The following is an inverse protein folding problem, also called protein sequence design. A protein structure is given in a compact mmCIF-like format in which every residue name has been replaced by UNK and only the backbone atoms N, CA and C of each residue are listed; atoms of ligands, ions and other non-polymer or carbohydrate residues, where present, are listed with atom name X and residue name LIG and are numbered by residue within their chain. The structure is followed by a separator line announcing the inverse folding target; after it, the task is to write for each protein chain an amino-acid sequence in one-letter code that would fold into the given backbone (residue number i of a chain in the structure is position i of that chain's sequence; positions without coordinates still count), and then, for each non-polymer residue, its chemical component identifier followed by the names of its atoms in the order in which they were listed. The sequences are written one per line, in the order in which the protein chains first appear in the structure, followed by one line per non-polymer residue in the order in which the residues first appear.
data_IF_783981355362
#
_entry.id   IF_783981355362
#
_cell.length_a   1.000
_cell.length_b   1.000
_cell.length_c   1.000
_cell.angle_alpha   90.00
_cell.angle_beta   90.00
_cell.angle_gamma   90.00
#
_symmetry.space_group_name_H-M   'P 1'
#
loop_
_entity.id
_entity.type
_entity.pdbx_description
1 polymer ?
#
# COMPACT_ATOMS: atom_id res chain seq x y z
N UNK A 1 72.89 -41.51 -12.21
CA UNK A 1 73.30 -39.76 -12.92
C UNK A 1 72.06 -39.19 -12.66
N UNK A 2 72.13 -38.52 -11.58
CA UNK A 2 71.50 -37.37 -10.49
C UNK A 2 70.96 -36.57 -11.65
N UNK A 3 69.69 -35.65 -12.03
CA UNK A 3 69.37 -34.52 -12.40
C UNK A 3 67.69 -33.89 -11.41
N UNK A 4 67.71 -33.59 -10.52
CA UNK A 4 66.90 -32.95 -10.70
C UNK A 4 65.98 -31.71 -11.24
N UNK A 5 65.02 -31.87 -10.71
CA UNK A 5 63.66 -30.83 -11.34
C UNK A 5 62.76 -29.99 -10.10
N UNK A 6 63.40 -29.39 -9.70
CA UNK A 6 62.78 -28.08 -8.74
C UNK A 6 62.60 -27.04 -9.18
N UNK A 7 61.20 -26.48 -9.09
CA UNK A 7 60.49 -25.51 -9.47
C UNK A 7 59.31 -25.31 -10.55
N UNK A 8 58.26 -24.83 -9.96
CA UNK A 8 57.31 -24.47 -10.62
C UNK A 8 55.83 -24.12 -9.49
N UNK A 9 55.76 -23.93 -8.35
CA UNK A 9 54.49 -23.94 -7.20
C UNK A 9 54.97 -22.64 -6.68
N UNK A 10 54.72 -21.90 -7.55
CA UNK A 10 54.59 -19.94 -6.83
C UNK A 10 53.56 -18.73 -7.63
N UNK A 11 52.49 -19.74 -7.81
CA UNK A 11 51.59 -18.50 -9.07
C UNK A 11 50.55 -18.83 -9.04
N UNK A 12 49.86 -19.52 -8.07
CA UNK A 12 48.49 -19.47 -7.88
C UNK A 12 47.46 -19.14 -6.71
N UNK A 13 48.49 -18.71 -5.66
CA UNK A 13 47.46 -18.49 -4.71
C UNK A 13 47.66 -16.98 -4.39
N UNK A 14 47.43 -16.13 -5.50
CA UNK A 14 47.34 -14.64 -5.63
C UNK A 14 45.83 -14.03 -6.63
N UNK A 15 44.95 -14.81 -7.09
CA UNK A 15 43.69 -14.54 -8.04
C UNK A 15 42.58 -14.86 -6.84
N UNK A 16 42.64 -15.79 -5.42
CA UNK A 16 41.53 -15.60 -5.32
C UNK A 16 40.56 -14.86 -4.23
N UNK A 17 41.65 -13.55 -3.68
CA UNK A 17 41.05 -12.54 -3.00
C UNK A 17 40.44 -11.29 -3.67
N UNK A 18 40.37 -11.89 -5.13
CA UNK A 18 39.66 -10.55 -5.90
C UNK A 18 38.29 -10.40 -5.68
N UNK A 19 37.74 -11.95 -5.53
CA UNK A 19 36.43 -12.47 -6.37
C UNK A 19 35.13 -12.34 -4.92
N UNK A 20 36.01 -11.85 -3.51
CA UNK A 20 35.01 -12.12 -2.62
C UNK A 20 34.98 -10.61 -2.32
N UNK A 21 34.70 -9.89 -2.84
CA UNK A 21 34.16 -8.69 -2.27
C UNK A 21 33.19 -7.71 -3.97
N UNK A 22 32.35 -8.83 -3.84
CA UNK A 22 31.04 -8.16 -4.84
C UNK A 22 30.40 -8.18 -3.57
N UNK A 23 30.21 -6.87 -2.26
CA UNK A 23 28.92 -6.39 -2.16
C UNK A 23 28.25 -7.24 -2.73
N UNK A 24 26.96 -7.87 -2.17
CA UNK A 24 25.49 -7.86 -2.40
C UNK A 24 25.14 -6.33 -2.02
N UNK A 25 25.16 -5.42 -2.40
CA UNK A 25 24.12 -4.51 -2.68
C UNK A 25 22.32 -5.03 -2.55
N UNK A 26 22.45 -5.65 -0.93
CA UNK A 26 21.43 -6.15 -0.60
C UNK A 26 20.16 -4.62 -0.96
N UNK A 27 19.71 -4.51 -1.79
CA UNK A 27 18.67 -3.33 -1.93
C UNK A 27 18.02 -3.58 -0.45
N UNK A 28 18.23 -2.17 0.23
CA UNK A 28 17.85 -2.06 1.17
C UNK A 28 16.22 -1.84 1.09
N UNK A 29 15.29 -3.15 0.96
CA UNK A 29 14.07 -3.42 0.54
C UNK A 29 13.52 -2.41 1.81
N UNK A 30 12.89 -1.26 0.86
CA UNK A 30 12.07 -0.58 1.94
C UNK A 30 11.03 -0.96 3.29
N UNK A 31 11.31 -1.64 4.32
CA UNK A 31 10.88 -2.27 5.04
C UNK A 31 9.24 -1.21 5.09
N UNK A 32 8.09 -1.62 4.72
CA UNK A 32 6.95 -1.85 4.77
C UNK A 32 6.45 -1.70 5.81
N UNK A 33 5.60 -0.81 6.67
CA UNK A 33 5.26 -0.54 8.08
C UNK A 33 3.94 0.54 8.16
N UNK A 34 2.67 -0.10 8.62
CA UNK A 34 1.62 1.04 9.05
C UNK A 34 2.12 2.89 9.30
N UNK A 35 3.18 2.81 9.95
CA UNK A 35 3.71 4.20 10.10
C UNK A 35 4.39 4.71 9.13
N UNK A 36 5.28 4.24 8.17
CA UNK A 36 5.97 4.38 6.64
C UNK A 36 4.82 4.72 5.89
N UNK A 37 4.31 3.82 5.89
CA UNK A 37 3.48 4.05 4.58
C UNK A 37 1.95 4.72 4.86
N UNK A 38 1.82 4.60 5.64
CA UNK A 38 0.27 5.59 6.73
C UNK A 38 0.40 6.60 7.53
N UNK A 39 1.61 6.82 7.70
CA UNK A 39 1.46 8.06 8.91
C UNK A 39 1.08 9.34 8.65
N UNK A 40 1.09 9.83 6.96
CA UNK A 40 0.79 10.96 6.86
C UNK A 40 -0.30 11.34 7.11
N UNK A 41 -1.53 10.89 6.86
CA UNK A 41 -2.73 10.03 6.97
C UNK A 41 -3.21 10.19 8.45
N UNK A 42 -2.41 10.31 9.63
CA UNK A 42 -3.40 10.25 10.96
C UNK A 42 -3.32 11.60 11.00
N UNK A 43 -5.25 11.86 11.52
CA UNK A 43 -5.57 13.52 11.51
C UNK A 43 -7.28 13.39 10.60
N UNK A 44 -7.71 14.19 10.60
CA UNK A 44 -8.66 14.69 9.98
C UNK A 44 -8.89 14.95 8.63
N UNK A 45 -9.51 14.63 7.96
CA UNK A 45 -9.41 15.09 6.76
C UNK A 45 -10.75 15.69 5.85
N UNK A 46 -10.87 16.75 4.68
CA UNK A 46 -12.11 16.64 4.37
C UNK A 46 -11.83 16.48 2.37
N UNK A 47 -12.55 15.55 2.55
CA UNK A 47 -12.46 14.84 0.70
C UNK A 47 -13.77 15.14 0.31
N UNK A 48 -13.20 16.06 -0.95
CA UNK A 48 -14.29 16.56 -2.07
C UNK A 48 -14.28 15.17 -3.14
N UNK A 49 -15.90 14.77 -3.08
CA UNK A 49 -15.99 13.31 -3.75
C UNK A 49 -16.80 13.77 -5.12
N UNK A 50 -16.37 13.70 -6.13
CA UNK A 50 -16.89 13.49 -7.35
C UNK A 50 -17.00 12.26 -8.02
N UNK A 51 -18.40 12.00 -8.51
CA UNK A 51 -19.08 10.78 -8.87
C UNK A 51 -19.77 10.84 -10.13
N UNK A 52 -19.79 10.12 -11.01
CA UNK A 52 -20.52 10.00 -12.50
C UNK A 52 -22.05 9.72 -12.08
N UNK A 53 -22.97 10.23 -12.31
CA UNK A 53 -24.25 10.29 -12.31
C UNK A 53 -24.86 11.07 -10.66
N UNK A 54 -23.60 11.28 -9.93
CA UNK A 54 -24.32 11.87 -8.65
C UNK A 54 -23.96 13.35 -8.15
N UNK A 55 -24.53 14.27 -7.33
CA UNK A 55 -23.89 15.30 -6.98
C UNK A 55 -22.72 14.87 -6.39
N UNK A 56 -21.54 15.83 -6.25
CA UNK A 56 -21.03 16.25 -5.80
C UNK A 56 -20.86 16.18 -4.53
N UNK A 57 -19.94 16.17 -3.09
CA UNK A 57 -20.37 15.57 -1.88
C UNK A 57 -19.05 15.98 -0.94
N UNK A 58 -18.78 16.90 -0.03
CA UNK A 58 -17.92 16.61 0.85
C UNK A 58 -17.98 15.37 1.88
N UNK A 59 -17.05 14.67 2.77
CA UNK A 59 -16.70 13.59 3.04
C UNK A 59 -16.06 13.98 4.17
N UNK A 60 -15.88 13.69 5.38
CA UNK A 60 -14.89 14.13 6.72
C UNK A 60 -14.54 12.54 7.21
N UNK A 61 -13.03 12.82 6.92
CA UNK A 61 -12.76 11.04 6.96
C UNK A 61 -11.68 11.46 8.61
N UNK A 62 -11.61 10.80 9.23
CA UNK A 62 -10.75 10.92 10.06
C UNK A 62 -9.91 9.48 10.28
N UNK A 63 -8.29 9.65 10.36
CA UNK A 63 -7.25 8.55 10.44
C UNK A 63 -6.87 8.27 11.79
N UNK A 64 -6.92 7.19 12.58
CA UNK A 64 -6.08 6.99 13.82
C UNK A 64 -5.63 5.79 14.08
N UNK A 65 -4.36 5.53 15.47
CA UNK A 65 -3.66 4.78 15.28
C UNK A 65 -5.11 3.68 16.76
N UNK A 66 -4.91 2.42 16.27
CA UNK A 66 -5.55 1.38 17.05
C UNK A 66 -4.42 0.53 17.18
N UNK A 67 -4.70 -0.27 18.73
CA UNK A 67 -3.80 -1.63 18.81
C UNK A 67 -2.35 -1.09 18.96
N UNK A 68 -2.33 -0.22 20.11
CA UNK A 68 -0.65 -0.06 19.54
C UNK A 68 -0.01 0.05 18.37
N UNK A 69 -0.70 1.19 17.43
CA UNK A 69 -0.33 1.35 16.00
C UNK A 69 -0.35 -0.06 14.86
N UNK A 70 -1.24 -1.07 15.53
CA UNK A 70 -1.08 -2.41 14.37
C UNK A 70 -2.36 -1.77 13.73
N UNK A 71 -3.07 -1.14 14.17
CA UNK A 71 -4.35 -1.30 13.52
C UNK A 71 -4.45 0.31 12.83
N UNK A 72 -4.47 1.01 11.91
CA UNK A 72 -4.86 2.57 11.28
C UNK A 72 -6.41 2.17 11.26
N UNK A 73 -7.11 2.52 11.98
CA UNK A 73 -8.42 2.93 11.93
C UNK A 73 -8.90 3.97 11.26
N UNK A 74 -10.25 4.18 9.84
CA UNK A 74 -10.40 5.13 9.46
C UNK A 74 -11.85 4.86 9.34
N UNK A 75 -12.18 6.51 10.03
CA UNK A 75 -13.98 6.91 10.14
C UNK A 75 -14.37 7.57 8.96
N UNK A 76 -15.56 7.50 7.86
CA UNK A 76 -15.77 8.24 7.31
C UNK A 76 -17.48 8.70 7.86
N UNK A 77 -17.93 10.22 7.57
CA UNK A 77 -19.03 10.61 7.62
C UNK A 77 -19.32 11.84 6.82
N UNK A 78 -20.39 11.57 6.64
CA UNK A 78 -21.39 12.43 5.68
C UNK A 78 -22.45 13.32 6.63
N UNK A 79 -21.43 14.97 6.88
CA UNK A 79 -21.80 15.89 8.22
C UNK A 79 -21.33 15.01 9.47
N UNK A 80 -22.67 14.80 9.82
CA UNK A 80 -22.55 14.04 11.64
C UNK A 80 -22.59 12.51 11.34
N UNK A 81 -23.12 12.26 10.66
CA UNK A 81 -23.83 10.47 10.08
C UNK A 81 -22.29 10.11 9.53
N UNK A 82 -21.80 8.78 10.55
CA UNK A 82 -20.76 7.83 10.24
C UNK A 82 -21.81 6.99 9.56
N UNK A 83 -20.88 7.26 8.24
CA UNK A 83 -21.11 6.65 6.56
C UNK A 83 -20.31 5.04 6.54
N UNK A 84 -19.25 5.16 7.05
CA UNK A 84 -18.01 3.75 7.23
C UNK A 84 -17.18 3.75 8.28
N UNK A 85 -16.58 2.64 8.62
CA UNK A 85 -15.37 2.58 9.39
C UNK A 85 -14.60 1.48 8.66
N UNK A 86 -13.63 1.43 8.59
CA UNK A 86 -11.96 1.07 7.92
C UNK A 86 -10.62 0.13 9.06
N UNK A 87 -10.47 -0.51 8.52
CA UNK A 87 -9.76 -1.01 10.22
C UNK A 87 -8.34 -1.96 8.72
N UNK A 88 -7.11 -0.99 8.71
CA UNK A 88 -5.94 -1.75 8.06
C UNK A 88 -4.88 -1.86 8.60
N UNK A 89 -4.21 -2.93 8.58
CA UNK A 89 -3.52 -4.36 9.06
C UNK A 89 -2.36 -4.72 8.31
N UNK A 90 -1.09 -4.54 8.83
CA UNK A 90 0.60 -5.06 8.07
C UNK A 90 0.86 -6.31 8.47
N UNK A 91 -0.05 -7.27 6.86
CA UNK A 91 0.55 -8.99 6.91
C UNK A 91 1.76 -9.00 6.55
N UNK A 92 2.50 -9.24 7.34
CA UNK A 92 3.69 -9.74 7.54
C UNK A 92 4.30 -11.18 6.92
N UNK A 93 3.05 -11.67 6.53
CA UNK A 93 3.93 -13.22 5.83
C UNK A 93 3.39 -12.87 4.86
N UNK A 94 2.66 -11.77 3.91
CA UNK A 94 2.40 -11.10 2.41
C UNK A 94 3.52 -9.65 2.36
N UNK A 95 3.88 -9.21 3.11
CA UNK A 95 4.47 -7.92 3.46
C UNK A 95 3.95 -6.92 2.27
N UNK A 96 2.70 -6.91 3.19
CA UNK A 96 1.81 -6.44 2.30
C UNK A 96 0.39 -5.77 3.25
N UNK A 97 -0.34 -4.91 2.86
CA UNK A 97 -1.50 -4.46 3.68
C UNK A 97 -2.49 -5.50 3.71
N UNK A 98 -3.55 -5.54 4.31
CA UNK A 98 -4.88 -6.21 4.19
C UNK A 98 -5.97 -5.18 5.40
N UNK A 99 -6.92 -5.22 5.04
CA UNK A 99 -8.19 -4.60 5.69
C UNK A 99 -9.79 -4.87 5.36
N UNK A 100 -10.49 -4.13 6.27
CA UNK A 100 -11.81 -4.30 6.42
C UNK A 100 -12.19 -3.08 6.72
N UNK A 101 -14.07 -2.73 5.53
CA UNK A 101 -14.62 -1.90 6.02
C UNK A 101 -15.86 -2.11 6.09
N UNK A 102 -16.65 -1.79 6.82
CA UNK A 102 -18.09 -2.11 6.62
C UNK A 102 -18.58 -0.65 7.12
N UNK A 103 -20.09 -0.64 6.28
CA UNK A 103 -20.82 0.49 6.08
C UNK A 103 -22.47 0.14 5.63
N UNK A 104 -22.80 0.75 5.08
CA UNK A 104 -24.47 0.65 4.91
C UNK A 104 -24.18 -0.09 3.72
N UNK A 105 -23.58 0.10 3.24
CA UNK A 105 -23.11 -1.19 1.58
C UNK A 105 -22.76 -2.80 1.83
N UNK A 106 -22.18 -2.97 3.19
CA UNK A 106 -22.19 -3.81 3.65
C UNK A 106 -20.95 -4.69 4.22
N UNK A 107 -20.31 -5.31 3.51
CA UNK A 107 -18.82 -5.93 4.27
C UNK A 107 -17.69 -4.79 3.21
N UNK A 108 -16.41 -5.26 3.03
CA UNK A 108 -15.45 -4.96 2.12
C UNK A 108 -14.17 -5.54 2.57
N UNK A 109 -13.50 -6.21 1.90
CA UNK A 109 -12.24 -6.30 2.19
C UNK A 109 -10.95 -5.85 1.39
N UNK A 110 -9.84 -5.84 1.60
CA UNK A 110 -9.04 -4.95 0.53
C UNK A 110 -7.40 -5.70 0.92
N UNK A 111 -6.67 -5.57 0.11
CA UNK A 111 -5.49 -5.75 0.10
C UNK A 111 -4.84 -4.73 -0.72
N UNK A 112 -3.61 -4.29 -0.22
CA UNK A 112 -2.21 -3.62 -1.16
C UNK A 112 -0.43 -3.88 -0.55
N UNK A 113 -0.11 -3.46 -1.13
CA UNK A 113 1.69 -3.70 -1.34
C UNK A 113 2.22 -2.48 -0.13
N UNK A 114 1.36 -1.13 -0.18
CA UNK A 114 1.94 0.09 0.76
C UNK A 114 1.94 1.24 -0.37
N UNK A 115 2.69 2.38 0.04
CA UNK A 115 2.89 3.22 -0.91
C UNK A 115 4.27 2.98 -1.68
N UNK A 116 4.39 3.34 -2.68
CA UNK A 116 5.47 3.41 -3.49
C UNK A 116 5.73 4.84 -4.76
N UNK A 117 6.60 5.37 -4.31
CA UNK A 117 7.02 6.65 -4.79
C UNK A 117 5.36 7.73 -5.18
N UNK A 118 5.22 7.52 -3.69
CA UNK A 118 3.96 8.24 -3.30
C UNK A 118 2.29 7.91 -3.78
N UNK A 119 2.31 6.68 -4.52
CA UNK A 119 0.98 6.03 -5.14
C UNK A 119 1.10 4.48 -4.48
N UNK A 120 -0.55 4.61 -3.92
CA UNK A 120 -0.75 3.13 -3.52
C UNK A 120 -1.69 2.46 -4.20
N UNK A 121 -2.22 0.85 -4.88
CA UNK A 121 -3.00 0.68 -5.44
C UNK A 121 -3.99 -0.46 -4.97
N UNK A 122 -4.99 -0.77 -4.63
CA UNK A 122 -5.75 -0.97 -3.87
C UNK A 122 -6.61 -1.88 -4.61
N UNK A 123 -6.85 -3.20 -3.78
CA UNK A 123 -8.27 -4.03 -4.60
C UNK A 123 -9.08 -4.07 -3.27
N UNK A 124 -10.27 -4.23 -4.11
CA UNK A 124 -11.52 -4.90 -3.02
C UNK A 124 -12.14 -6.08 -3.66
N UNK A 125 -12.11 -6.41 -2.12
CA UNK A 125 -13.39 -7.40 -2.72
C UNK A 125 -14.66 -7.64 -1.41
N UNK A 126 -15.87 -8.52 -2.42
CA UNK A 126 -16.87 -8.97 -1.04
C UNK A 126 -16.57 -9.78 -0.61
N UNK A 127 -17.34 -10.11 0.37
CA UNK A 127 -16.85 -11.70 1.13
C UNK A 127 -18.60 -12.67 1.08
N UNK A 128 -18.72 -13.27 -0.02
CA UNK A 128 -20.31 -14.02 -0.05
C UNK A 128 -19.69 -15.08 0.28
N UNK A 129 -21.08 -16.04 0.61
CA UNK A 129 -20.73 -18.04 0.41
C UNK A 129 -19.37 -18.48 1.26
N UNK A 130 -18.50 -17.40 1.64
CA UNK A 130 -17.09 -18.35 1.56
C UNK A 130 -16.06 -17.78 0.49
N UNK A 131 -16.85 -17.22 -0.53
CA UNK A 131 -16.14 -16.48 -1.65
C UNK A 131 -15.87 -15.16 -1.67
N UNK A 132 -14.36 -14.72 -1.80
CA UNK A 132 -14.05 -13.63 -2.54
C UNK A 132 -14.04 -13.05 -3.86
N UNK A 133 -15.25 -12.31 -3.96
CA UNK A 133 -15.23 -11.47 -5.53
C UNK A 133 -15.15 -10.24 -5.59
N UNK A 134 -13.36 -10.09 -6.48
CA UNK A 134 -13.42 -8.41 -6.57
C UNK A 134 -14.28 -7.81 -7.20
N UNK A 135 -14.33 -6.68 -6.17
CA UNK A 135 -15.00 -5.65 -6.94
C UNK A 135 -15.01 -3.97 -6.80
N UNK A 136 -14.14 -3.89 -6.47
CA UNK A 136 -13.22 -2.54 -6.85
C UNK A 136 -11.89 -2.51 -6.73
N UNK A 137 -10.98 -1.31 -7.55
CA UNK A 137 -10.07 -1.31 -7.42
C UNK A 137 -9.73 0.74 -6.83
N UNK A 138 -8.25 0.71 -5.76
CA UNK A 138 -8.62 2.21 -5.78
C UNK A 138 -7.41 2.41 -6.03
N UNK A 139 -6.78 3.49 -6.48
CA UNK A 139 -5.68 4.08 -6.75
C UNK A 139 -5.24 5.61 -5.93
N UNK A 140 -4.70 5.17 -5.04
CA UNK A 140 -4.16 6.72 -4.15
C UNK A 140 -2.88 7.45 -4.46
N UNK A 141 -2.75 8.87 -4.39
CA UNK A 141 -2.08 9.28 -4.88
C UNK A 141 -1.40 10.69 -4.02
N UNK A 142 -0.43 10.39 -2.98
CA UNK A 142 0.18 11.39 -2.12
C UNK A 142 0.74 12.55 -2.62
N UNK A 143 -0.20 13.59 -2.78
CA UNK A 143 0.47 14.74 -3.43
C UNK A 143 1.70 15.77 -2.32
N UNK A 144 0.91 15.50 -1.20
CA UNK A 144 1.93 16.19 -0.10
C UNK A 144 1.42 15.69 1.64
N UNK A 145 2.29 15.90 2.69
CA UNK A 145 1.26 15.56 3.88
C UNK A 145 0.21 15.95 3.92
N UNK A 146 -0.55 16.80 3.44
CA UNK A 146 -1.36 17.33 3.72
C UNK A 146 -2.72 17.01 2.46
N UNK A 147 -2.39 16.69 1.77
CA UNK A 147 -3.09 16.08 0.30
C UNK A 147 -3.01 14.91 -0.22
N UNK A 148 -4.08 14.10 -0.23
CA UNK A 148 -4.10 13.18 -1.21
C UNK A 148 -5.43 12.91 -2.44
N UNK A 149 -5.12 12.12 -3.23
CA UNK A 149 -6.30 11.70 -4.25
C UNK A 149 -6.68 10.26 -4.28
N UNK A 150 -7.57 9.97 -4.70
CA UNK A 150 -7.82 8.78 -4.86
C UNK A 150 -8.96 8.80 -5.88
N UNK A 151 -8.55 7.86 -6.74
CA UNK A 151 -9.27 7.28 -7.63
C UNK A 151 -9.83 5.92 -7.63
N UNK A 152 -11.73 6.16 -7.88
CA UNK A 152 -11.95 4.23 -7.37
C UNK A 152 -12.27 3.96 -9.30
N UNK A 153 -12.89 2.82 -9.13
CA UNK A 153 -12.69 2.16 -10.23
C UNK A 153 -13.65 0.75 -9.81
N UNK A 154 -14.74 0.24 -11.09
CA UNK A 154 -15.19 -0.98 -11.00
C UNK A 154 -14.15 -2.06 -11.01
N UNK A 155 -13.80 -3.62 -10.65
CA UNK A 155 -13.60 -4.42 -10.82
C UNK A 155 -13.61 -4.72 -11.96
N UNK A 156 -13.49 -4.21 -13.05
CA UNK A 156 -14.01 -4.24 -14.91
C UNK A 156 -12.98 -5.88 -15.10
N UNK A 157 -13.52 -6.37 -15.95
CA UNK A 157 -13.67 -7.71 -16.57
C UNK A 157 -12.58 -7.58 -17.05
N UNK A 158 -11.00 -7.02 -16.99
CA UNK A 158 -10.38 -7.20 -17.56
C UNK A 158 -8.95 -6.36 -17.28
N UNK A 159 -7.35 -6.57 -18.08
CA UNK A 159 -6.15 -5.74 -17.69
C UNK A 159 -6.28 -4.28 -17.93
N UNK A 160 -7.70 -3.44 -18.28
CA UNK A 160 -7.52 -2.19 -18.68
C UNK A 160 -8.96 -1.61 -17.93
N UNK A 161 -8.24 -0.83 -16.86
CA UNK A 161 -9.39 0.17 -16.34
C UNK A 161 -10.35 0.71 -17.13
N UNK A 162 -11.53 0.45 -16.88
CA UNK A 162 -12.42 2.00 -17.39
C UNK A 162 -11.99 3.20 -16.73
N UNK A 163 -12.92 4.44 -17.13
CA UNK A 163 -12.63 5.41 -16.34
C UNK A 163 -12.72 5.24 -14.44
N UNK A 164 -12.01 6.13 -14.06
CA UNK A 164 -12.81 6.17 -12.65
C UNK A 164 -14.36 6.34 -12.04
N UNK A 165 -14.79 5.63 -11.28
CA UNK A 165 -16.24 5.59 -11.13
C UNK A 165 -16.53 6.67 -10.18
N UNK A 166 -15.79 7.09 -9.25
CA UNK A 166 -15.27 8.55 -8.80
C UNK A 166 -13.76 8.34 -8.00
N UNK A 167 -13.76 9.73 -7.79
CA UNK A 167 -12.74 10.39 -7.37
C UNK A 167 -12.46 11.21 -6.34
N UNK A 168 -11.90 11.13 -5.11
CA UNK A 168 -11.98 11.73 -3.93
C UNK A 168 -10.48 12.42 -3.66
N UNK A 169 -10.59 14.40 -3.50
CA UNK A 169 -9.74 15.38 -3.66
C UNK A 169 -9.48 15.54 -2.12
N UNK A 170 -8.86 14.93 -1.21
CA UNK A 170 -8.82 15.55 -0.24
C UNK A 170 -7.78 16.14 0.75
N UNK A 171 -8.03 17.10 1.48
CA UNK A 171 -7.32 18.03 2.53
C UNK A 171 -7.55 17.73 3.88
N UNK A 172 -6.32 18.01 4.35
CA UNK A 172 -6.16 18.03 5.62
C UNK A 172 -6.83 19.11 6.70
N UNK A 173 -7.22 18.67 7.20
CA UNK A 173 -8.06 19.94 8.39
C UNK A 173 -6.90 20.35 9.51
N UNK A 174 -6.39 21.53 9.57
CA UNK A 174 -5.61 21.66 10.87
C UNK A 174 -5.98 21.89 11.71
#
# INVERSE_FOLDING_TARGET
MIQRFTLALAGSLFLVLILGHMAHATDASVRHSLESDYGFMIGRWTCHVTQAGSPDRDVGVEYEWSYDRRVLRESMRLGDKLVGEFFTTYDKAKDGFKGVGVGPWGSLVWENRGFHEGRLSEKGFTFDGGQMTPVSRSEFERVSDTHYVVHDFDAGTGSRAGPATDTEDCIKVK
#
